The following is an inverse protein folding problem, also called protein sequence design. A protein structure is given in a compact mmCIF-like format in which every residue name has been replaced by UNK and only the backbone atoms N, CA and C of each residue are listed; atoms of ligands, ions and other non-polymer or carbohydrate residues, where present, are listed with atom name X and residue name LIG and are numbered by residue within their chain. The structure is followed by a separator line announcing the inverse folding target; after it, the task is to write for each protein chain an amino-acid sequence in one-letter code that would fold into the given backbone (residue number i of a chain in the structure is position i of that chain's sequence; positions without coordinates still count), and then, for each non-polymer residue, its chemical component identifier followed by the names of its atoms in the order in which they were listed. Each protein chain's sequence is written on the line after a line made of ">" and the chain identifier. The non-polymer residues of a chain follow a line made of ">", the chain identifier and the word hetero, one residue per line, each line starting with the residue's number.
data_IF_636077772640
#
_entry.id   IF_636077772640
#
_cell.length_a   1.000
_cell.length_b   1.000
_cell.length_c   1.000
_cell.angle_alpha   90.00
_cell.angle_beta   90.00
_cell.angle_gamma   90.00
#
_symmetry.space_group_name_H-M   'P 1'
#
loop_
_entity.id
_entity.type
_entity.pdbx_description
1 polymer ?
#
# COMPACT_ATOMS: atom_id res chain seq x y z
N UNK A 1 -8.88 23.76 19.61
CA UNK A 1 -7.70 22.82 19.07
C UNK A 1 -7.84 21.87 18.42
N UNK A 2 -6.75 21.94 16.86
CA UNK A 2 -7.01 21.44 15.80
C UNK A 2 -6.05 19.86 15.54
N UNK A 3 -7.23 18.73 16.12
CA UNK A 3 -6.43 17.61 15.66
C UNK A 3 -6.03 17.39 14.18
N UNK A 4 -4.99 17.99 14.02
CA UNK A 4 -4.05 17.42 12.45
C UNK A 4 -4.01 15.94 12.39
N UNK A 5 -4.76 15.33 11.91
CA UNK A 5 -4.63 13.53 11.01
C UNK A 5 -3.96 13.79 10.43
N UNK A 6 -2.34 13.02 10.36
CA UNK A 6 -1.75 13.16 9.42
C UNK A 6 -1.95 11.89 9.05
N UNK A 7 -2.16 11.32 7.72
CA UNK A 7 -2.11 9.93 7.17
C UNK A 7 -0.53 9.67 7.68
N UNK A 8 -0.69 7.68 7.94
CA UNK A 8 0.63 7.57 8.73
C UNK A 8 1.56 7.26 7.46
N UNK A 9 1.36 7.47 5.98
CA UNK A 9 2.54 7.96 5.59
C UNK A 9 3.15 9.04 4.99
N UNK A 10 2.81 9.77 6.03
CA UNK A 10 3.45 11.33 6.29
C UNK A 10 3.94 11.08 7.81
N UNK A 11 3.71 10.29 8.85
CA UNK A 11 4.21 10.16 9.96
C UNK A 11 6.36 10.13 9.51
N UNK A 12 7.29 11.05 9.66
CA UNK A 12 8.15 10.94 9.40
C UNK A 12 8.93 9.83 10.34
N UNK A 13 8.48 9.70 11.14
CA UNK A 13 8.99 8.87 12.95
C UNK A 13 9.79 7.80 12.12
N UNK A 14 8.12 7.25 11.91
CA UNK A 14 8.91 5.69 10.98
C UNK A 14 10.09 5.66 9.81
N UNK A 15 10.61 6.34 9.48
CA UNK A 15 11.55 6.30 8.31
C UNK A 15 12.35 7.61 9.31
N UNK A 16 13.10 7.81 10.80
CA UNK A 16 13.92 9.04 10.93
C UNK A 16 14.65 7.38 11.99
N UNK A 17 15.78 7.21 11.95
CA UNK A 17 16.94 6.37 12.13
C UNK A 17 16.95 6.24 13.65
N UNK A 18 16.46 5.37 14.85
CA UNK A 18 16.47 5.59 16.03
C UNK A 18 15.03 5.76 17.15
N UNK A 19 14.39 5.90 16.49
CA UNK A 19 13.33 6.03 16.69
C UNK A 19 12.42 5.28 17.28
N UNK A 20 11.46 4.99 17.88
CA UNK A 20 11.06 3.87 18.57
C UNK A 20 10.13 3.32 17.32
N UNK A 21 9.57 4.15 16.74
CA UNK A 21 8.51 3.65 15.12
C UNK A 21 9.14 3.34 14.43
N UNK A 22 10.50 3.88 14.23
CA UNK A 22 11.22 2.88 13.23
C UNK A 22 11.70 1.57 13.71
N UNK A 23 12.55 1.05 14.66
CA UNK A 23 12.68 0.28 15.37
C UNK A 23 11.50 -1.10 15.18
N UNK A 24 10.68 -0.47 15.75
CA UNK A 24 9.66 -1.67 15.19
C UNK A 24 8.79 -2.04 14.02
N UNK A 25 8.96 -0.38 13.41
CA UNK A 25 7.83 -0.63 12.13
C UNK A 25 9.06 -0.89 10.78
N UNK A 26 10.41 -1.15 10.89
CA UNK A 26 11.31 -1.11 10.04
C UNK A 26 12.26 -2.40 10.37
N UNK A 27 12.95 -1.91 11.56
CA UNK A 27 14.39 -2.67 11.64
C UNK A 27 13.96 -3.71 12.46
N UNK A 28 12.76 -4.34 13.47
CA UNK A 28 12.24 -5.64 14.01
C UNK A 28 11.32 -6.55 12.99
N UNK A 29 10.83 -6.19 11.87
CA UNK A 29 10.38 -6.92 10.78
C UNK A 29 11.16 -7.92 10.16
N UNK A 30 11.38 -9.50 10.44
CA UNK A 30 11.76 -10.13 9.71
C UNK A 30 11.30 -9.89 8.08
N UNK A 31 10.36 -9.62 7.82
CA UNK A 31 9.80 -9.79 6.41
C UNK A 31 10.41 -8.93 5.54
N UNK A 32 9.76 -9.21 4.04
CA UNK A 32 9.81 -8.73 3.55
C UNK A 32 8.91 -7.88 2.57
N UNK A 33 9.15 -6.60 2.24
CA UNK A 33 8.29 -5.60 1.45
C UNK A 33 7.27 -6.26 0.51
N UNK A 34 6.29 -6.17 0.98
CA UNK A 34 4.77 -7.05 0.49
C UNK A 34 5.08 -6.78 -1.33
N UNK A 35 5.35 -7.68 -1.83
CA UNK A 35 5.51 -7.80 -3.27
C UNK A 35 4.15 -8.22 -3.45
N UNK A 36 2.88 -7.02 -3.70
CA UNK A 36 1.70 -7.60 -4.45
C UNK A 36 1.87 -7.76 -6.23
N UNK A 37 2.03 -9.02 -6.68
CA UNK A 37 1.94 -9.14 -8.08
C UNK A 37 0.84 -8.44 -9.03
N UNK A 38 0.55 -8.22 -9.87
CA UNK A 38 -0.83 -7.29 -10.62
C UNK A 38 -1.45 -8.21 -11.03
N UNK A 39 -2.90 -7.77 -10.85
CA UNK A 39 -4.16 -8.95 -10.89
C UNK A 39 -3.99 -9.26 -12.72
N UNK A 40 -4.22 -10.65 -12.68
CA UNK A 40 -4.77 -11.14 -14.51
C UNK A 40 -5.78 -10.40 -14.62
N UNK A 41 -5.71 -9.80 -16.22
CA UNK A 41 -6.72 -9.35 -16.74
C UNK A 41 -8.19 -10.01 -16.73
N UNK A 42 -8.07 -11.26 -16.64
CA UNK A 42 -9.39 -12.10 -16.38
C UNK A 42 -10.23 -12.20 -15.33
N UNK A 43 -9.80 -11.37 -14.24
CA UNK A 43 -10.00 -10.92 -12.87
C UNK A 43 -10.71 -9.74 -12.84
N UNK A 44 -10.18 -8.75 -13.96
CA UNK A 44 -10.84 -7.53 -14.12
C UNK A 44 -12.05 -7.72 -14.92
N UNK A 45 -12.21 -8.73 -15.73
CA UNK A 45 -12.99 -9.02 -17.20
C UNK A 45 -14.80 -9.80 -16.04
N UNK A 46 -14.27 -10.46 -15.11
CA UNK A 46 -15.47 -11.25 -14.17
C UNK A 46 -16.40 -10.57 -13.40
N UNK A 47 -15.84 -9.21 -12.52
CA UNK A 47 -16.73 -8.54 -12.19
C UNK A 47 -17.76 -7.62 -12.45
N UNK A 48 -18.94 -7.23 -11.78
CA UNK A 48 -20.03 -6.17 -12.45
C UNK A 48 -19.43 -5.02 -13.10
N UNK A 49 -19.96 -4.47 -14.12
CA UNK A 49 -19.11 -3.43 -14.82
C UNK A 49 -19.03 -1.70 -13.72
N UNK A 50 -20.02 -1.89 -12.19
CA UNK A 50 -19.77 -1.31 -11.72
C UNK A 50 -19.01 -0.91 -10.47
N UNK A 51 -18.29 -2.29 -10.44
CA UNK A 51 -17.16 -2.72 -9.77
C UNK A 51 -15.66 -3.06 -10.66
N UNK A 52 -15.90 -3.13 -11.95
CA UNK A 52 -14.19 -2.62 -12.76
C UNK A 52 -13.48 -1.72 -12.58
N UNK A 53 -13.80 -0.36 -12.76
CA UNK A 53 -13.34 0.51 -12.64
C UNK A 53 -12.36 0.89 -11.04
N UNK A 54 -12.56 0.17 -10.23
CA UNK A 54 -11.89 0.03 -8.71
C UNK A 54 -10.66 -0.52 -9.42
N UNK A 55 -10.64 -1.67 -9.76
CA UNK A 55 -10.01 -2.46 -9.82
C UNK A 55 -8.67 -2.05 -11.17
N UNK A 56 -9.01 -1.13 -11.95
CA UNK A 56 -8.75 -0.73 -13.09
C UNK A 56 -6.86 -0.28 -12.89
N UNK A 57 -6.47 0.01 -12.06
CA UNK A 57 -4.91 0.38 -11.52
C UNK A 57 -4.08 -0.74 -10.61
N UNK A 58 -5.10 -2.37 -10.40
CA UNK A 58 -4.25 -3.10 -10.13
C UNK A 58 -3.79 -4.17 -11.17
N UNK A 59 -4.15 -4.22 -12.29
CA UNK A 59 -4.29 -5.02 -13.69
C UNK A 59 -3.04 -4.66 -14.14
N UNK A 60 -2.10 -5.32 -14.85
CA UNK A 60 -1.27 -5.08 -16.10
C UNK A 60 -1.71 -5.20 -17.18
N UNK A 61 -1.81 -3.89 -17.90
CA UNK A 61 -2.20 -3.67 -19.66
C UNK A 61 -0.65 -4.18 -20.14
N UNK A 62 -1.17 -4.98 -20.98
CA UNK A 62 0.07 -4.83 -21.97
C UNK A 62 0.15 -3.91 -22.81
N UNK A 63 1.18 -3.05 -23.79
CA UNK A 63 1.73 -1.89 -24.01
C UNK A 63 1.29 -2.00 -25.52
#
# INVERSE_FOLDING_TARGET
>A
MVVRYAPGWLNLDVSMPGSDECKRMVEEPVSVENSIPAAPREVYENPPENVQPLYRHGVRWPA
#
